data_IF_132012839738
#
_entry.id   IF_132012839738
#
_cell.length_a   1.000
_cell.length_b   1.000
_cell.length_c   1.000
_cell.angle_alpha   90.00
_cell.angle_beta   90.00
_cell.angle_gamma   90.00
#
_symmetry.space_group_name_H-M   'P 1'
#
loop_
_entity.id
_entity.type
_entity.pdbx_description
1 polymer ?
#
# COMPACT_ATOMS: atom_id res chain seq x y z
N UNK A 1 -66.80 -32.60 57.89
CA UNK A 1 -67.31 -31.70 56.72
C UNK A 1 -66.39 -32.23 55.41
N UNK A 2 -66.82 -32.42 55.01
CA UNK A 2 -65.80 -32.47 53.61
C UNK A 2 -65.73 -31.57 52.48
N UNK A 3 -64.65 -31.63 52.40
CA UNK A 3 -64.18 -31.36 50.45
C UNK A 3 -65.28 -30.62 49.84
N UNK A 4 -64.39 -29.67 48.98
CA UNK A 4 -63.94 -29.78 47.72
C UNK A 4 -63.44 -28.46 46.78
N UNK A 5 -62.49 -28.54 45.58
CA UNK A 5 -61.79 -27.72 45.00
C UNK A 5 -62.77 -26.93 44.07
N UNK A 6 -62.58 -26.12 43.37
CA UNK A 6 -62.64 -25.34 42.35
C UNK A 6 -61.56 -24.86 41.38
N UNK A 7 -60.76 -24.95 40.47
CA UNK A 7 -60.66 -23.84 39.99
C UNK A 7 -60.80 -23.50 38.82
N UNK A 8 -60.45 -21.96 38.42
CA UNK A 8 -60.93 -21.58 37.42
C UNK A 8 -59.59 -20.63 36.52
N UNK A 9 -59.24 -21.01 35.30
CA UNK A 9 -58.58 -20.83 34.58
C UNK A 9 -59.05 -19.63 33.81
N UNK A 10 -58.38 -18.03 33.32
CA UNK A 10 -58.42 -17.64 32.87
C UNK A 10 -56.59 -17.12 31.77
N UNK A 11 -57.25 -17.13 30.35
CA UNK A 11 -56.15 -16.94 29.48
C UNK A 11 -56.27 -15.55 29.54
N UNK A 12 -55.38 -14.85 29.09
CA UNK A 12 -55.26 -13.16 28.60
C UNK A 12 -53.85 -12.79 28.26
N UNK A 13 -53.87 -13.25 26.72
CA UNK A 13 -53.27 -12.53 25.79
C UNK A 13 -51.75 -11.80 26.16
N UNK A 14 -50.81 -12.77 25.36
CA UNK A 14 -49.75 -12.31 25.02
C UNK A 14 -49.45 -10.20 24.77
N UNK A 15 -48.32 -9.93 25.56
CA UNK A 15 -47.35 -9.17 25.15
C UNK A 15 -46.11 -8.98 25.24
N UNK A 16 -45.36 -10.27 24.57
CA UNK A 16 -43.83 -10.23 24.45
C UNK A 16 -43.53 -9.17 23.10
N UNK A 17 -42.90 -8.09 24.38
CA UNK A 17 -42.49 -7.00 23.04
C UNK A 17 -41.45 -8.00 22.42
N UNK A 18 -41.09 -8.38 21.11
CA UNK A 18 -40.32 -8.42 20.31
C UNK A 18 -39.51 -6.99 20.40
N UNK A 19 -38.39 -6.92 20.59
CA UNK A 19 -37.22 -5.74 20.68
C UNK A 19 -36.90 -6.50 18.85
N UNK A 20 -37.84 -5.74 18.00
CA UNK A 20 -37.09 -5.04 16.75
C UNK A 20 -36.24 -4.62 16.59
N UNK A 21 -34.79 -5.38 16.54
CA UNK A 21 -33.55 -5.29 16.04
C UNK A 21 -33.46 -5.06 14.64
N UNK A 22 -33.93 -3.48 14.24
CA UNK A 22 -34.26 -2.81 12.86
C UNK A 22 -32.80 -3.34 12.89
N UNK A 23 -32.26 -3.73 12.05
CA UNK A 23 -30.58 -3.95 11.51
C UNK A 23 -30.68 -2.73 10.56
N UNK A 24 -30.26 -1.95 11.03
CA UNK A 24 -29.43 -0.50 10.50
C UNK A 24 -29.19 -0.72 8.78
N UNK A 25 -30.16 0.05 7.95
CA UNK A 25 -29.37 -0.67 6.36
C UNK A 25 -27.82 -0.29 6.13
N UNK A 26 -27.21 -0.75 5.17
CA UNK A 26 -26.16 -0.24 4.72
C UNK A 26 -25.79 0.78 4.93
N UNK A 27 -26.77 1.55 3.84
CA UNK A 27 -26.23 2.89 3.79
C UNK A 27 -27.05 3.40 4.61
N UNK A 28 -27.52 3.27 6.39
CA UNK A 28 -27.64 4.11 7.19
C UNK A 28 -26.28 3.84 8.14
N UNK A 29 -25.52 2.98 8.05
CA UNK A 29 -23.79 2.80 8.56
C UNK A 29 -23.05 3.62 7.66
N UNK A 30 -23.36 3.76 6.45
CA UNK A 30 -22.46 4.28 5.43
C UNK A 30 -22.08 6.11 6.23
N UNK A 31 -23.50 6.45 6.33
CA UNK A 31 -23.99 8.48 6.42
C UNK A 31 -23.75 8.41 7.97
N UNK A 32 -23.85 7.39 8.71
CA UNK A 32 -23.22 7.52 10.29
C UNK A 32 -21.63 8.06 10.06
N UNK A 33 -20.83 7.58 9.39
CA UNK A 33 -19.77 7.59 9.65
C UNK A 33 -19.41 9.40 8.90
N UNK A 34 -18.80 10.58 9.48
CA UNK A 34 -18.74 11.79 8.67
C UNK A 34 -17.50 11.50 7.73
N UNK A 35 -16.43 11.01 7.62
CA UNK A 35 -15.41 10.58 6.97
C UNK A 35 -15.75 10.25 5.56
N UNK A 36 -17.11 9.52 5.31
CA UNK A 36 -17.51 9.09 4.11
C UNK A 36 -18.19 9.85 3.22
N UNK A 37 -19.43 10.38 3.43
CA UNK A 37 -19.79 11.33 2.81
C UNK A 37 -18.90 12.66 2.71
N UNK A 38 -17.71 13.14 3.23
CA UNK A 38 -16.46 14.20 3.07
C UNK A 38 -16.21 13.24 2.04
N UNK A 39 -15.57 12.11 2.13
CA UNK A 39 -15.00 11.69 0.65
C UNK A 39 -15.36 11.53 -0.27
N UNK A 40 -16.73 11.26 -0.27
CA UNK A 40 -17.91 11.25 -1.42
C UNK A 40 -17.92 12.35 -2.14
N UNK A 41 -17.95 13.60 -1.56
CA UNK A 41 -18.31 14.96 -1.87
C UNK A 41 -16.81 15.35 -2.56
N UNK A 42 -15.63 14.93 -1.60
CA UNK A 42 -14.31 15.12 -2.52
C UNK A 42 -14.24 14.20 -3.99
N UNK A 43 -14.43 13.46 -3.94
CA UNK A 43 -14.97 12.66 -5.25
C UNK A 43 -15.27 13.69 -6.41
N UNK A 44 -16.73 13.44 -5.64
CA UNK A 44 -17.63 14.28 -6.72
C UNK A 44 -17.03 15.91 -7.42
N UNK A 45 -16.56 16.66 -6.36
CA UNK A 45 -16.06 17.70 -6.55
C UNK A 45 -14.44 17.57 -7.25
N UNK A 46 -14.10 16.49 -7.11
CA UNK A 46 -12.81 16.30 -8.35
C UNK A 46 -13.63 15.99 -10.12
N UNK A 47 -14.29 15.04 -9.96
CA UNK A 47 -14.62 14.63 -11.28
C UNK A 47 -15.35 15.92 -11.60
N UNK A 48 -16.06 16.88 -11.24
CA UNK A 48 -16.47 18.18 -11.50
C UNK A 48 -15.13 19.11 -12.22
N UNK A 49 -14.17 19.10 -11.10
CA UNK A 49 -13.29 20.25 -11.35
C UNK A 49 -12.64 19.42 -12.82
N UNK A 50 -12.31 17.78 -12.69
CA UNK A 50 -11.89 17.19 -13.89
C UNK A 50 -12.56 17.10 -14.96
N UNK A 51 -14.04 17.50 -14.86
CA UNK A 51 -14.83 17.68 -16.05
C UNK A 51 -14.57 18.81 -17.14
N UNK A 52 -14.53 20.16 -16.15
CA UNK A 52 -14.28 21.52 -16.33
C UNK A 52 -13.00 22.05 -16.92
N UNK A 53 -12.54 21.32 -16.32
CA UNK A 53 -10.59 21.07 -16.76
C UNK A 53 -10.88 20.96 -18.25
N UNK A 54 -11.57 19.42 -18.62
CA UNK A 54 -11.55 19.01 -19.92
C UNK A 54 -11.83 20.09 -20.73
N UNK A 55 -13.15 20.50 -20.48
CA UNK A 55 -14.16 21.21 -20.94
C UNK A 55 -13.51 22.43 -21.76
N UNK A 56 -13.09 23.25 -20.39
CA UNK A 56 -12.27 24.87 -20.57
C UNK A 56 -11.23 25.03 -20.83
N UNK A 57 -10.09 24.07 -21.18
CA UNK A 57 -8.77 24.15 -21.87
C UNK A 57 -8.42 23.84 -22.84
N UNK A 58 -7.93 24.18 -23.91
CA UNK A 58 -8.18 23.84 -24.93
C UNK A 58 -6.57 23.27 -24.92
N UNK A 59 -6.84 21.45 -25.40
CA UNK A 59 -6.12 20.54 -25.50
C UNK A 59 -5.78 20.11 -27.28
N UNK A 60 -4.18 20.21 -27.20
CA UNK A 60 -3.48 20.11 -28.45
C UNK A 60 -3.49 18.66 -28.64
N UNK A 61 -4.05 17.75 -29.67
CA UNK A 61 -3.63 16.86 -30.41
C UNK A 61 -3.14 15.94 -29.85
N UNK A 62 -1.76 16.13 -29.45
CA UNK A 62 -0.11 16.11 -28.18
C UNK A 62 -0.26 15.97 -27.41
N UNK A 63 -1.21 16.82 -26.68
CA UNK A 63 -1.38 16.94 -24.89
C UNK A 63 -2.20 15.92 -24.97
N UNK A 64 -3.85 15.86 -25.63
CA UNK A 64 -4.70 14.78 -25.42
C UNK A 64 -4.51 13.36 -25.26
N UNK A 65 -3.31 12.75 -26.35
CA UNK A 65 -2.15 11.60 -26.52
C UNK A 65 -1.79 11.54 -25.05
N UNK A 66 -0.73 12.38 -24.95
CA UNK A 66 -0.09 12.54 -23.98
C UNK A 66 -0.74 12.43 -22.21
N UNK A 67 -1.58 13.07 -22.27
CA UNK A 67 -2.53 12.79 -21.25
C UNK A 67 -3.40 11.65 -20.90
N UNK A 68 -3.79 11.00 -22.35
CA UNK A 68 -4.84 9.39 -21.86
C UNK A 68 -3.92 8.58 -21.49
N UNK A 69 -2.46 8.83 -22.37
CA UNK A 69 -1.04 7.61 -21.94
C UNK A 69 -0.81 8.01 -20.57
N UNK A 70 -1.16 9.04 -19.60
CA UNK A 70 -0.93 9.43 -18.11
C UNK A 70 -2.07 8.58 -17.45
N UNK A 71 -2.87 8.81 -17.67
CA UNK A 71 -4.37 8.04 -17.67
C UNK A 71 -4.02 6.57 -17.38
N UNK A 72 -3.60 6.04 -18.75
CA UNK A 72 -3.03 4.87 -18.57
C UNK A 72 -2.73 4.35 -17.65
N UNK A 73 -0.80 5.15 -17.71
CA UNK A 73 0.09 4.71 -17.24
C UNK A 73 -0.21 4.81 -15.26
N UNK A 74 -1.59 5.85 -15.04
CA UNK A 74 -1.28 5.81 -13.63
C UNK A 74 -2.63 4.87 -13.05
N UNK A 75 -3.70 4.58 -13.94
CA UNK A 75 -3.91 2.80 -13.92
C UNK A 75 -3.30 2.01 -13.75
N UNK A 76 -2.28 1.53 -14.61
CA UNK A 76 -1.25 0.67 -14.45
C UNK A 76 -0.08 0.57 -13.32
N UNK A 77 0.13 2.08 -12.82
CA UNK A 77 0.59 2.18 -11.31
C UNK A 77 0.03 1.67 -10.34
N UNK A 78 -1.77 2.42 -10.19
CA UNK A 78 -2.47 2.22 -9.33
C UNK A 78 -3.03 0.39 -9.31
N UNK A 79 -2.86 -0.30 -10.47
CA UNK A 79 -3.34 -1.62 -10.82
C UNK A 79 -2.14 -2.30 -10.03
N UNK A 80 -0.67 -2.00 -10.33
CA UNK A 80 0.40 -2.62 -10.33
C UNK A 80 0.88 -2.66 -8.50
N UNK A 81 0.89 -1.17 -7.72
CA UNK A 81 0.66 -1.07 -6.42
C UNK A 81 -0.03 -1.44 -5.86
N UNK A 82 -1.87 -1.63 -6.12
CA UNK A 82 -2.95 -2.49 -5.57
C UNK A 82 -2.69 -3.86 -5.96
N UNK A 83 -1.57 -4.58 -6.60
CA UNK A 83 -1.63 -6.04 -6.78
C UNK A 83 -0.59 -6.33 -5.85
N UNK A 84 0.29 -5.23 -5.73
CA UNK A 84 1.30 -5.41 -4.30
C UNK A 84 0.44 -5.15 -2.97
N UNK A 85 -0.31 -4.82 -2.92
CA UNK A 85 -1.49 -4.97 -1.60
C UNK A 85 -2.11 -5.79 -1.63
N UNK A 86 -2.72 -6.71 -2.58
CA UNK A 86 -3.43 -7.89 -2.97
C UNK A 86 -2.51 -8.62 -2.77
N UNK A 87 -1.21 -8.69 -3.23
CA UNK A 87 -0.24 -9.65 -2.55
C UNK A 87 -0.06 -9.65 -1.24
N UNK A 88 0.18 -8.39 -0.66
CA UNK A 88 0.75 -8.46 0.73
C UNK A 88 -0.93 -8.50 1.69
N UNK A 89 -1.89 -8.31 1.39
CA UNK A 89 -2.98 -8.72 2.19
C UNK A 89 -3.82 -9.82 1.93
N UNK A 90 -3.36 -10.89 0.83
CA UNK A 90 -3.23 -12.41 0.64
C UNK A 90 -2.32 -12.94 1.53
N UNK A 91 -0.60 -12.64 1.56
CA UNK A 91 0.22 -13.17 2.25
C UNK A 91 -0.22 -12.77 3.43
N UNK A 92 -0.63 -11.58 4.33
CA UNK A 92 -1.41 -11.82 5.74
C UNK A 92 -2.26 -12.35 6.22
N UNK A 93 -3.17 -13.27 5.08
CA UNK A 93 -4.09 -14.06 5.57
C UNK A 93 -3.53 -15.61 5.45
N UNK A 94 -2.09 -15.43 4.83
CA UNK A 94 -1.62 -16.77 4.70
C UNK A 94 -0.05 -16.43 4.05
N UNK A 95 0.13 -16.82 5.40
CA UNK A 95 2.26 -17.13 5.26
C UNK A 95 1.83 -18.99 5.24
N UNK A 96 1.15 -18.93 3.47
CA UNK A 96 1.26 -20.19 2.86
C UNK A 96 1.76 -19.72 1.51
N UNK A 97 2.38 -20.64 1.19
CA UNK A 97 3.50 -20.80 -0.03
C UNK A 97 2.61 -20.53 -1.14
N UNK A 98 1.42 -21.09 -1.26
CA UNK A 98 -0.07 -21.24 -2.24
C UNK A 98 -0.45 -19.89 -2.12
N UNK A 99 -0.57 -18.91 -1.24
CA UNK A 99 -1.04 -17.59 -1.07
C UNK A 99 -0.04 -16.37 -2.02
N UNK A 100 1.28 -16.87 -1.70
CA UNK A 100 1.89 -15.68 -2.34
C UNK A 100 1.82 -16.12 -3.93
N UNK A 101 2.27 -17.64 -4.45
CA UNK A 101 1.56 -18.11 -5.70
C UNK A 101 0.41 -17.58 -6.33
N UNK A 102 -0.58 -17.68 -5.46
CA UNK A 102 -2.09 -17.57 -6.15
C UNK A 102 -1.52 -15.82 -6.52
N UNK A 103 -1.07 -15.30 -5.76
CA UNK A 103 -1.12 -13.58 -5.75
C UNK A 103 -0.34 -13.23 -7.39
N UNK A 104 0.70 -13.70 -7.29
CA UNK A 104 1.98 -14.08 -8.01
C UNK A 104 1.19 -14.52 -9.72
N UNK A 105 0.58 -15.20 -9.80
CA UNK A 105 -0.89 -15.79 -10.95
C UNK A 105 -1.23 -14.79 -10.68
N UNK A 106 -1.92 -14.15 -10.14
CA UNK A 106 -3.49 -12.89 -10.07
C UNK A 106 -2.21 -11.58 -10.83
N UNK A 107 -1.04 -11.72 -10.47
CA UNK A 107 -0.35 -10.53 -10.50
C UNK A 107 -0.33 -10.67 -12.02
N UNK A 108 0.64 -11.97 -12.32
CA UNK A 108 0.81 -11.95 -14.20
C UNK A 108 -0.31 -12.03 -15.06
N UNK A 109 -1.27 -12.56 -14.41
CA UNK A 109 -2.28 -12.67 -15.41
C UNK A 109 -2.67 -11.36 -15.89
N UNK A 110 -2.96 -10.34 -14.67
CA UNK A 110 -3.57 -9.07 -15.04
C UNK A 110 -2.48 -8.20 -16.20
N UNK A 111 -1.06 -8.39 -16.04
CA UNK A 111 0.23 -8.32 -16.85
C UNK A 111 -0.10 -8.65 -17.73
N UNK A 112 -0.52 -9.88 -18.35
CA UNK A 112 -0.56 -10.82 -19.79
C UNK A 112 -2.17 -10.20 -20.33
N UNK A 113 -2.87 -9.66 -19.75
CA UNK A 113 -4.28 -9.23 -20.36
C UNK A 113 -3.95 -7.89 -20.85
N UNK A 114 -3.41 -6.99 -19.57
CA UNK A 114 -2.77 -5.46 -20.40
C UNK A 114 -2.33 -5.28 -21.65
N UNK A 115 -0.76 -6.54 -21.59
CA UNK A 115 -0.19 -6.46 -22.63
C UNK A 115 -0.74 -7.10 -23.84
N UNK A 116 -1.42 -8.01 -23.61
CA UNK A 116 -1.97 -8.73 -24.72
C UNK A 116 -2.22 -8.48 -26.00
N UNK A 117 -2.63 -7.36 -26.45
CA UNK A 117 -2.46 -6.45 -27.72
C UNK A 117 -1.01 -6.81 -28.14
N UNK A 118 -0.71 -6.20 -27.66
CA UNK A 118 1.52 -6.29 -27.70
C UNK A 118 1.75 -7.73 -27.97
N UNK A 119 1.23 -8.40 -27.30
CA UNK A 119 2.08 -10.41 -27.02
C UNK A 119 1.37 -10.60 -28.52
N UNK A 120 -0.41 -10.26 -28.74
CA UNK A 120 -0.21 -10.86 -30.13
C UNK A 120 0.09 -10.38 -31.27
N UNK A 121 0.57 -9.02 -31.28
CA UNK A 121 1.46 -7.94 -32.60
C UNK A 121 2.41 -8.36 -32.57
N UNK A 122 3.31 -7.93 -31.58
CA UNK A 122 4.52 -7.68 -31.93
C UNK A 122 5.41 -8.52 -30.67
N UNK A 123 5.44 -9.73 -30.26
CA UNK A 123 5.66 -10.79 -29.03
C UNK A 123 7.07 -10.08 -28.42
N UNK A 124 8.03 -10.42 -29.84
CA UNK A 124 9.59 -10.30 -29.43
C UNK A 124 9.73 -9.15 -29.13
N UNK A 125 9.49 -8.19 -30.00
CA UNK A 125 9.35 -6.30 -29.36
C UNK A 125 8.96 -5.77 -28.02
N UNK A 126 8.27 -6.71 -27.47
CA UNK A 126 7.43 -5.91 -26.30
C UNK A 126 8.02 -6.92 -25.16
N UNK A 127 8.81 -7.95 -25.43
CA UNK A 127 9.67 -8.64 -24.33
C UNK A 127 10.54 -7.85 -24.25
N UNK A 128 11.11 -7.58 -25.24
CA UNK A 128 12.93 -7.16 -25.12
C UNK A 128 12.77 -5.75 -24.57
N UNK A 129 11.72 -4.60 -24.90
CA UNK A 129 11.45 -3.44 -24.93
C UNK A 129 11.31 -3.24 -23.61
N UNK A 130 10.44 -4.26 -22.78
CA UNK A 130 10.09 -4.36 -20.95
C UNK A 130 11.39 -4.38 -20.47
N UNK A 131 12.10 -5.21 -21.03
CA UNK A 131 13.47 -6.00 -19.70
C UNK A 131 14.48 -5.52 -20.49
N UNK A 132 14.50 -3.87 -21.18
CA UNK A 132 15.96 -3.42 -21.35
C UNK A 132 16.52 -2.99 -20.74
N UNK A 133 17.31 -3.36 -19.64
CA UNK A 133 18.21 -3.20 -18.74
C UNK A 133 19.37 -2.02 -18.53
N UNK A 134 20.45 -2.19 -20.63
CA UNK A 134 20.75 -1.58 -20.62
C UNK A 134 20.43 0.05 -21.03
N UNK A 135 19.09 0.30 -20.82
CA UNK A 135 18.28 1.76 -21.27
C UNK A 135 19.08 2.65 -19.92
N UNK A 136 19.45 3.11 -20.26
CA UNK A 136 20.03 5.07 -19.98
C UNK A 136 19.42 6.09 -20.35
N UNK A 137 18.33 6.81 -19.64
CA UNK A 137 17.79 7.76 -19.45
C UNK A 137 18.95 9.15 -19.92
N UNK A 138 18.45 10.12 -20.56
CA UNK A 138 19.21 11.31 -20.70
C UNK A 138 19.54 11.99 -19.65
N UNK A 139 20.37 12.86 -19.50
CA UNK A 139 21.04 13.10 -18.24
C UNK A 139 19.99 14.82 -18.63
N UNK A 140 19.75 15.09 -19.52
CA UNK A 140 18.69 16.87 -20.40
C UNK A 140 17.35 16.48 -19.72
N UNK A 141 16.20 15.23 -19.03
CA UNK A 141 15.40 14.82 -18.32
C UNK A 141 14.88 14.87 -16.92
N UNK A 142 16.37 14.74 -16.76
CA UNK A 142 16.38 14.01 -15.17
C UNK A 142 16.15 15.27 -14.20
N UNK A 143 15.11 14.77 -13.40
CA UNK A 143 14.52 15.94 -12.18
C UNK A 143 15.77 15.13 -11.25
N UNK A 144 16.00 14.27 -10.86
CA UNK A 144 16.93 13.70 -9.95
C UNK A 144 17.98 14.19 -10.07
N UNK A 145 19.15 14.13 -9.20
CA UNK A 145 20.55 13.87 -9.42
C UNK A 145 21.07 15.45 -10.71
N UNK A 146 20.12 15.75 -10.82
CA UNK A 146 20.49 17.04 -12.07
C UNK A 146 21.65 18.23 -11.81
N UNK A 147 22.00 17.97 -11.10
CA UNK A 147 23.53 19.11 -10.18
C UNK A 147 24.52 18.11 -10.28
N UNK A 148 24.56 16.81 -10.75
CA UNK A 148 25.70 15.62 -10.92
C UNK A 148 25.92 15.96 -12.49
N UNK A 149 27.53 15.91 -12.36
CA UNK A 149 28.22 16.35 -13.97
C UNK A 149 27.46 15.10 -15.08
N UNK A 150 27.17 15.42 -16.11
CA UNK A 150 26.69 14.42 -17.01
C UNK A 150 27.28 13.06 -17.20
N UNK A 151 29.49 12.95 -17.08
CA UNK A 151 30.29 11.82 -17.05
C UNK A 151 30.05 10.78 -16.00
N UNK A 152 29.35 11.49 -14.95
CA UNK A 152 29.45 11.13 -13.37
C UNK A 152 27.91 10.00 -13.37
N UNK A 153 26.98 11.13 -13.72
CA UNK A 153 25.56 10.34 -14.36
C UNK A 153 25.64 9.26 -15.02
N UNK A 154 25.75 9.27 -15.71
CA UNK A 154 25.83 7.90 -17.21
C UNK A 154 26.62 6.83 -16.68
N UNK A 155 27.67 7.27 -15.52
CA UNK A 155 28.83 6.03 -15.18
C UNK A 155 28.00 4.89 -14.72
N UNK A 156 28.28 3.60 -14.96
CA UNK A 156 28.29 2.37 -14.28
C UNK A 156 28.64 2.45 -12.85
N UNK A 157 29.67 2.75 -12.35
CA UNK A 157 29.86 3.05 -10.76
C UNK A 157 29.27 3.88 -10.12
N UNK A 158 28.14 4.91 -10.95
CA UNK A 158 27.24 5.65 -10.18
C UNK A 158 26.14 5.19 -9.57
N UNK A 159 25.60 4.83 -11.36
CA UNK A 159 24.46 3.45 -10.83
C UNK A 159 24.77 2.52 -9.76
N UNK A 160 25.77 1.69 -9.94
CA UNK A 160 26.16 0.75 -8.59
C UNK A 160 25.57 0.85 -7.23
N UNK A 161 26.37 2.86 -7.15
CA UNK A 161 26.66 3.16 -5.67
C UNK A 161 25.27 3.27 -5.17
N UNK A 162 24.22 4.32 -6.00
CA UNK A 162 23.00 4.20 -6.35
C UNK A 162 21.89 3.11 -5.60
N UNK A 163 21.94 1.89 -6.14
CA UNK A 163 21.50 0.52 -6.61
C UNK A 163 22.24 -0.12 -4.42
N UNK A 164 23.33 0.09 -4.64
CA UNK A 164 23.91 -0.48 -3.39
C UNK A 164 23.54 0.77 -2.41
N UNK A 165 23.29 1.88 -2.54
CA UNK A 165 22.38 2.72 -1.19
C UNK A 165 21.00 2.20 -1.19
N UNK A 166 20.62 1.95 -2.13
CA UNK A 166 18.71 1.37 -2.00
C UNK A 166 18.77 0.63 -1.44
N UNK A 167 19.18 -0.60 -1.73
CA UNK A 167 19.23 -2.19 -1.11
C UNK A 167 20.11 -1.91 0.75
N UNK A 168 20.71 -1.22 0.89
CA UNK A 168 21.03 -1.16 2.51
C UNK A 168 20.52 -0.38 3.25
N UNK A 169 19.61 1.12 2.63
CA UNK A 169 18.91 1.90 3.52
C UNK A 169 17.38 0.59 3.24
N UNK A 170 16.79 -0.19 2.27
CA UNK A 170 16.20 -1.44 2.72
C UNK A 170 16.18 -1.94 3.60
N UNK A 171 17.39 -2.65 4.01
CA UNK A 171 17.68 -3.44 4.71
C UNK A 171 17.76 -2.80 6.41
N UNK A 172 18.26 -1.53 6.04
CA UNK A 172 18.27 -0.94 7.49
C UNK A 172 16.73 -0.81 8.10
N UNK A 173 15.86 0.01 7.24
CA UNK A 173 14.43 0.02 7.73
C UNK A 173 14.01 -1.23 7.87
N UNK A 174 13.93 -2.34 7.12
CA UNK A 174 13.23 -3.62 7.13
C UNK A 174 14.06 -4.30 8.65
N UNK A 175 15.02 -4.05 8.96
CA UNK A 175 15.63 -4.41 10.34
C UNK A 175 15.50 -3.80 11.52
N UNK A 176 15.16 -2.74 11.59
CA UNK A 176 15.06 -1.90 12.65
C UNK A 176 13.75 -0.96 13.05
N UNK A 177 13.00 -1.04 11.67
CA UNK A 177 11.48 -0.36 11.76
C UNK A 177 10.35 -1.12 11.10
N UNK A 178 10.81 -1.87 10.41
CA UNK A 178 9.73 -2.95 9.67
C UNK A 178 9.32 -4.25 11.06
N UNK A 179 10.64 -5.00 10.83
CA UNK A 179 10.70 -5.84 11.92
C UNK A 179 10.98 -5.94 12.86
N UNK A 180 10.57 -4.81 13.84
CA UNK A 180 11.55 -4.42 15.16
C UNK A 180 10.74 -5.38 16.17
N UNK A 181 9.99 -5.85 15.99
CA UNK A 181 9.30 -6.44 16.72
C UNK A 181 8.77 -7.92 16.92
N UNK A 182 9.55 -8.17 15.62
CA UNK A 182 10.17 -9.60 15.19
C UNK A 182 11.43 -10.12 15.83
N UNK A 183 12.31 -9.04 16.54
CA UNK A 183 13.60 -8.93 16.64
C UNK A 183 14.66 -9.02 15.47
N UNK A 184 13.78 -8.27 14.52
CA UNK A 184 14.82 -7.88 12.94
C UNK A 184 14.68 -8.67 12.31
N UNK A 185 14.56 -8.21 10.85
CA UNK A 185 14.69 -9.11 10.08
C UNK A 185 15.45 -10.31 9.82
N UNK A 186 16.22 -10.45 10.38
CA UNK A 186 17.61 -11.84 10.48
C UNK A 186 16.91 -13.17 11.58
N UNK A 187 16.62 -12.30 12.40
CA UNK A 187 15.30 -13.45 13.72
C UNK A 187 14.03 -13.90 13.14
N UNK A 188 13.75 -13.04 11.78
CA UNK A 188 12.41 -13.53 10.90
C UNK A 188 12.52 -14.60 10.15
N UNK A 189 13.49 -14.12 9.40
CA UNK A 189 13.82 -15.17 8.46
C UNK A 189 14.92 -16.54 9.00
N UNK A 190 15.00 -16.90 9.71
CA UNK A 190 15.58 -17.69 10.41
C UNK A 190 14.87 -18.63 11.41
N UNK A 191 13.77 -18.01 11.57
CA UNK A 191 13.03 -18.41 12.37
C UNK A 191 11.33 -19.00 11.55
N UNK A 192 11.59 -18.18 9.94
CA UNK A 192 10.48 -19.06 8.69
C UNK A 192 11.20 -19.86 8.43
N UNK A 193 12.48 -19.80 7.81
CA UNK A 193 13.12 -20.88 7.62
C UNK A 193 13.26 -22.16 8.63
N UNK A 194 13.15 -21.84 9.54
CA UNK A 194 13.21 -23.27 10.75
C UNK A 194 12.06 -23.46 10.78
N UNK A 195 10.70 -23.02 10.77
CA UNK A 195 9.40 -23.67 10.53
C UNK A 195 9.32 -23.97 9.30
N UNK A 196 9.69 -23.75 8.35
CA UNK A 196 9.75 -24.29 6.40
C UNK A 196 10.45 -25.75 6.83
N UNK A 197 11.51 -25.90 6.76
CA UNK A 197 12.21 -27.00 7.11
C UNK A 197 11.66 -28.40 7.91
N UNK A 198 11.11 -27.72 9.17
CA UNK A 198 10.41 -28.48 10.24
C UNK A 198 9.13 -28.95 9.51
N UNK A 199 8.45 -28.29 8.85
CA UNK A 199 7.02 -28.47 8.03
C UNK A 199 7.11 -29.72 7.17
N UNK A 200 8.09 -29.28 6.04
CA UNK A 200 9.01 -30.39 5.12
C UNK A 200 8.97 -31.40 6.00
N UNK A 201 10.11 -32.02 6.77
CA UNK A 201 10.17 -33.10 7.34
C UNK A 201 9.26 -33.79 7.73
N UNK A 202 8.46 -32.98 8.64
CA UNK A 202 6.73 -33.79 8.78
C UNK A 202 5.95 -34.55 7.53
N UNK A 203 5.69 -33.41 7.03
CA UNK A 203 5.11 -34.38 5.37
C UNK A 203 5.73 -35.40 5.03
N UNK A 204 7.33 -35.55 4.98
CA UNK A 204 7.64 -36.77 4.20
C UNK A 204 7.54 -38.32 5.60
N UNK A 205 7.01 -37.77 6.84
CA UNK A 205 6.50 -38.95 7.60
C UNK A 205 4.89 -39.30 7.85
N UNK A 206 4.52 -40.38 6.99
CA UNK A 206 3.13 -40.43 7.43
C UNK A 206 3.13 -41.03 8.91
N UNK A 207 2.10 -40.09 9.65
CA UNK A 207 1.62 -40.87 10.84
C UNK A 207 0.41 -39.45 11.32
N UNK A 208 -0.61 -40.31 10.96
CA UNK A 208 -1.75 -39.91 11.48
C UNK A 208 -1.99 -39.29 13.40
N UNK A 209 -1.41 -38.84 13.66
CA UNK A 209 -1.42 -38.74 15.23
C UNK A 209 -2.08 -36.93 15.11
N UNK A 210 -3.27 -37.00 15.83
CA UNK A 210 -4.02 -35.80 16.32
C UNK A 210 -3.14 -35.28 17.63
N UNK A 211 -2.64 -33.78 16.97
CA UNK A 211 -1.90 -33.16 17.89
C UNK A 211 -2.45 -32.07 18.39
N UNK A 212 -3.74 -31.47 19.15
CA UNK A 212 -3.47 -30.05 20.03
C UNK A 212 -3.64 -28.81 19.03
N UNK A 213 -4.38 -28.43 18.47
CA UNK A 213 -4.65 -27.15 18.28
C UNK A 213 -3.34 -25.86 19.28
N UNK A 214 -2.24 -26.07 18.27
CA UNK A 214 -1.21 -25.22 18.25
C UNK A 214 -1.62 -23.76 17.62
N UNK A 215 -2.59 -22.92 18.57
CA UNK A 215 -2.57 -21.66 17.97
C UNK A 215 -1.44 -20.83 17.30
N UNK A 216 -0.91 -21.39 16.28
CA UNK A 216 -0.30 -20.40 15.32
C UNK A 216 -1.68 -19.48 15.95
N UNK A 217 -1.22 -18.12 16.36
CA UNK A 217 -2.10 -17.06 16.44
C UNK A 217 -1.14 -16.42 15.39
N UNK A 218 -2.34 -16.44 13.95
CA UNK A 218 -2.02 -15.64 12.68
C UNK A 218 -2.04 -14.29 13.22
N UNK A 219 -1.20 -13.58 13.60
CA UNK A 219 -1.15 -12.20 14.04
C UNK A 219 -1.21 -11.46 12.32
N UNK A 220 -2.54 -11.47 11.96
CA UNK A 220 -2.89 -10.54 10.84
C UNK A 220 -2.27 -8.63 11.18
N UNK A 221 -1.62 -8.38 10.30
CA UNK A 221 -1.28 -7.29 10.19
C UNK A 221 -1.91 -6.22 9.76
N UNK A 222 -1.79 -5.02 10.82
CA UNK A 222 -2.80 -4.26 10.46
C UNK A 222 -2.30 -3.67 8.88
N UNK A 223 -3.14 -2.89 8.28
CA UNK A 223 -3.56 -2.33 6.90
C UNK A 223 -2.49 -1.28 7.09
N UNK A 224 -2.62 -0.64 8.01
CA UNK A 224 -1.44 1.10 8.00
C UNK A 224 -0.03 0.60 8.03
N UNK A 225 0.13 -0.70 8.52
CA UNK A 225 1.36 -0.90 8.35
C UNK A 225 2.22 -1.59 7.06
N UNK A 226 1.11 -2.22 6.68
CA UNK A 226 1.46 -2.81 4.86
C UNK A 226 1.52 -1.40 4.15
N UNK A 227 0.99 -0.33 4.10
CA UNK A 227 0.55 0.81 3.26
C UNK A 227 1.91 1.32 3.34
N UNK A 228 2.37 1.52 4.86
CA UNK A 228 3.51 2.38 5.71
C UNK A 228 4.52 1.47 4.40
N UNK A 229 4.90 0.14 5.19
CA UNK A 229 5.91 -0.63 4.36
C UNK A 229 5.81 -0.30 3.01
N UNK A 230 5.00 -0.78 2.08
CA UNK A 230 4.91 -0.27 0.88
C UNK A 230 5.43 1.03 0.43
N UNK A 231 4.75 2.05 0.70
CA UNK A 231 4.95 3.23 0.13
C UNK A 231 6.67 4.05 0.94
N UNK A 232 7.01 4.17 1.47
CA UNK A 232 8.36 4.20 2.54
C UNK A 232 9.19 2.83 1.36
N UNK A 233 9.11 1.76 1.14
CA UNK A 233 10.55 1.05 0.22
C UNK A 233 10.03 1.96 -1.15
N UNK A 234 8.99 1.88 -1.60
CA UNK A 234 8.64 2.67 -3.01
C UNK A 234 9.57 4.14 -2.83
N UNK A 235 9.31 4.74 -1.75
CA UNK A 235 9.86 6.26 -1.97
C UNK A 235 11.46 6.20 -1.79
N UNK A 236 11.94 5.43 -0.93
CA UNK A 236 13.43 4.89 -0.98
C UNK A 236 13.80 4.48 -2.32
N UNK A 237 13.52 3.60 -3.27
CA UNK A 237 13.84 3.79 -4.93
C UNK A 237 13.04 4.94 -5.10
N UNK A 238 12.56 6.08 -4.87
CA UNK A 238 12.70 7.30 -5.91
C UNK A 238 13.59 8.26 -5.17
N UNK A 239 13.43 8.19 -3.77
CA UNK A 239 15.10 8.97 -3.72
C UNK A 239 15.98 8.73 -4.61
N UNK A 240 16.78 7.02 -4.44
CA UNK A 240 17.99 6.72 -5.19
C UNK A 240 17.70 6.22 -6.61
N UNK A 241 16.90 7.03 -7.28
CA UNK A 241 16.58 6.75 -8.42
C UNK A 241 17.36 7.72 -9.08
N UNK A 242 18.26 6.89 -10.59
CA UNK A 242 19.53 7.44 -10.63
C UNK A 242 18.79 8.82 -11.39
N UNK A 243 17.87 8.40 -12.41
CA UNK A 243 17.18 9.32 -13.57
C UNK A 243 15.60 9.41 -13.64
N UNK A 244 14.85 10.35 -13.63
CA UNK A 244 13.86 10.56 -12.62
C UNK A 244 12.87 11.24 -14.16
N UNK A 245 12.36 10.80 -15.11
CA UNK A 245 11.92 11.78 -15.96
C UNK A 245 10.33 12.45 -15.18
N UNK A 246 10.09 13.78 -15.97
CA UNK A 246 8.01 14.58 -15.01
C UNK A 246 7.56 13.29 -15.35
N UNK A 247 7.19 12.32 -16.02
CA UNK A 247 6.36 11.29 -15.98
C UNK A 247 6.13 10.04 -15.06
N UNK A 248 7.45 10.30 -14.06
CA UNK A 248 7.58 8.94 -13.18
C UNK A 248 7.17 10.03 -11.38
N UNK A 249 6.51 11.39 -11.57
CA UNK A 249 6.33 12.10 -10.61
C UNK A 249 5.03 11.01 -10.20
N UNK A 250 3.81 10.75 -10.58
CA UNK A 250 3.06 9.90 -10.55
C UNK A 250 3.12 8.65 -9.75
N UNK A 251 4.16 8.16 -9.32
CA UNK A 251 5.07 6.90 -8.90
C UNK A 251 5.06 7.21 -7.74
N UNK A 252 4.67 8.80 -6.95
CA UNK A 252 4.77 8.45 -5.54
C UNK A 252 3.99 9.59 -5.26
N UNK A 253 3.53 10.78 -6.25
CA UNK A 253 2.48 11.85 -5.98
C UNK A 253 1.24 11.47 -4.76
N UNK A 254 0.63 10.55 -4.97
CA UNK A 254 -0.39 9.88 -4.30
C UNK A 254 -0.45 9.30 -3.12
N UNK A 255 1.09 8.67 -2.64
CA UNK A 255 1.12 8.49 -1.27
C UNK A 255 2.38 9.62 -0.71
N UNK A 256 2.35 10.45 -1.23
CA UNK A 256 3.14 11.42 -0.59
C UNK A 256 2.63 12.21 0.34
N UNK A 257 1.72 12.53 0.71
CA UNK A 257 0.72 13.28 1.33
C UNK A 257 0.49 12.18 2.92
N UNK A 258 0.23 11.06 2.49
CA UNK A 258 0.12 9.79 3.16
C UNK A 258 1.39 9.92 4.04
N UNK A 259 3.09 9.44 3.35
CA UNK A 259 4.45 9.50 3.86
C UNK A 259 4.55 10.52 4.93
N UNK A 260 4.02 12.28 4.78
CA UNK A 260 4.49 13.22 5.41
C UNK A 260 3.10 13.07 6.49
N UNK A 261 2.28 12.27 6.90
CA UNK A 261 1.60 12.50 7.77
C UNK A 261 1.95 11.31 8.72
N UNK A 262 2.82 10.69 7.90
CA UNK A 262 3.67 9.69 8.76
C UNK A 262 4.72 10.23 9.89
N UNK A 263 5.24 11.21 9.17
CA UNK A 263 6.16 11.59 10.49
C UNK A 263 5.84 12.46 11.27
N UNK A 264 6.68 12.72 12.21
CA UNK A 264 6.64 13.15 13.87
C UNK A 264 6.49 14.61 13.23
N UNK A 265 6.93 15.77 11.77
CA UNK A 265 7.08 17.14 11.79
C UNK A 265 5.31 17.35 11.95
N UNK A 266 5.74 19.08 12.51
CA UNK A 266 4.43 20.07 12.34
C UNK A 266 3.48 20.09 11.17
N UNK A 267 2.05 20.38 10.68
CA UNK A 267 1.65 20.38 10.01
C UNK A 267 1.66 21.32 9.03
N UNK A 268 2.55 22.25 9.45
CA UNK A 268 3.41 23.83 8.16
C UNK A 268 4.28 22.76 7.37
N UNK A 269 5.47 22.06 8.24
CA UNK A 269 6.73 21.80 7.60
C UNK A 269 5.74 20.20 6.56
N UNK A 270 4.97 19.87 7.04
CA UNK A 270 4.54 18.51 5.77
C UNK A 270 4.00 19.46 5.18
N UNK A 271 3.36 20.67 5.17
CA UNK A 271 2.92 21.24 3.31
C UNK A 271 3.77 22.12 3.02
N UNK A 272 5.15 22.42 3.59
CA UNK A 272 6.28 23.38 3.32
C UNK A 272 6.71 22.26 2.22
N UNK A 273 7.63 21.22 3.03
CA UNK A 273 7.56 19.77 2.06
C UNK A 273 7.28 19.01 0.84
N UNK A 274 5.82 19.11 1.03
CA UNK A 274 4.63 19.06 0.02
C UNK A 274 4.52 19.96 -1.55
N UNK A 275 4.50 21.14 -1.09
CA UNK A 275 4.85 22.38 -2.06
C UNK A 275 6.34 22.10 -2.52
N UNK A 276 7.23 21.91 -1.50
CA UNK A 276 8.68 22.40 -2.06
C UNK A 276 8.75 20.70 -3.11
N UNK A 277 8.42 19.90 -2.80
CA UNK A 277 8.60 18.62 -4.13
C UNK A 277 7.57 19.44 -4.87
N UNK A 278 6.51 19.47 -5.03
CA UNK A 278 5.61 20.27 -6.44
C UNK A 278 6.36 21.43 -7.12
N UNK A 279 7.04 21.92 -6.20
CA UNK A 279 7.40 22.46 -6.81
C UNK A 279 8.74 22.39 -7.95
N UNK A 280 9.33 22.07 -7.27
CA UNK A 280 10.93 21.30 -8.23
C UNK A 280 10.32 20.66 -9.29
N UNK A 281 9.13 19.52 -8.78
CA UNK A 281 8.79 18.51 -10.45
C UNK A 281 7.83 19.48 -11.58
N UNK A 282 7.74 21.20 -11.11
CA UNK A 282 6.80 22.26 -11.84
C UNK A 282 7.91 22.89 -12.76
N UNK A 283 8.97 22.74 -11.69
CA UNK A 283 10.34 23.39 -12.69
C UNK A 283 10.93 22.61 -13.82
N UNK A 284 10.67 23.25 -15.27
CA UNK A 284 10.60 22.47 -16.86
C UNK A 284 11.84 23.68 -17.52
N UNK A 285 12.84 23.25 -18.42
CA UNK A 285 13.71 22.17 -17.44
C UNK A 285 14.24 21.75 -15.79
N UNK A 286 14.51 21.33 -15.42
CA UNK A 286 15.26 21.21 -14.40
C UNK A 286 16.56 21.64 -14.07
N UNK A 287 17.03 21.74 -12.96
CA UNK A 287 18.49 22.98 -12.73
C UNK A 287 18.89 22.33 -11.32
N UNK A 288 20.23 22.77 -11.51
CA UNK A 288 21.05 21.94 -10.17
C UNK A 288 20.20 22.51 -8.93
N UNK A 289 19.52 24.09 -8.88
CA UNK A 289 18.79 24.66 -7.55
C UNK A 289 17.70 23.51 -7.14
N UNK A 290 16.84 23.44 -8.39
CA UNK A 290 15.67 22.28 -7.88
C UNK A 290 15.78 21.07 -7.68
N UNK A 291 16.62 20.23 -8.18
CA UNK A 291 17.03 18.70 -8.31
C UNK A 291 17.76 19.01 -6.64
N UNK A 292 18.89 19.51 -6.32
CA UNK A 292 19.41 19.73 -4.75
C UNK A 292 17.91 19.78 -3.86
N UNK A 293 17.28 20.90 -4.47
CA UNK A 293 16.05 20.76 -3.15
C UNK A 293 15.31 19.70 -2.87
N UNK A 294 15.00 18.73 -4.30
CA UNK A 294 14.24 18.05 -4.22
C UNK A 294 15.05 16.87 -3.36
N UNK A 295 16.00 16.60 -3.58
CA UNK A 295 17.14 15.35 -2.75
C UNK A 295 16.58 16.11 -0.86
N UNK A 296 16.92 17.18 -0.96
CA UNK A 296 17.12 17.74 0.45
C UNK A 296 15.89 17.53 0.79
N UNK A 297 14.63 18.18 0.33
CA UNK A 297 13.30 17.60 0.93
C UNK A 297 12.77 15.82 1.04
N UNK A 298 13.39 15.53 0.24
CA UNK A 298 13.13 14.05 0.08
C UNK A 298 14.11 13.12 0.91
N UNK A 299 14.81 13.86 1.63
CA UNK A 299 16.18 13.65 2.74
C UNK A 299 15.62 13.64 3.94
N UNK A 300 14.74 14.77 3.99
CA UNK A 300 14.33 15.50 5.46
C UNK A 300 12.93 14.07 5.84
N UNK A 301 11.99 14.32 4.64
CA UNK A 301 11.04 13.38 4.45
C UNK A 301 11.73 11.63 5.07
N UNK A 302 12.61 11.64 4.46
CA UNK A 302 12.98 10.18 4.97
C UNK A 302 13.56 10.09 6.39
N UNK A 303 14.24 11.26 6.78
CA UNK A 303 14.59 11.30 8.31
C UNK A 303 13.84 11.39 8.99
N UNK A 304 12.19 11.80 8.91
CA UNK A 304 11.42 12.16 9.28
C UNK A 304 10.33 10.98 9.07
N UNK A 305 10.37 9.86 8.42
CA UNK A 305 9.99 8.71 8.30
C UNK A 305 10.34 7.56 9.19
N UNK A 306 11.79 7.65 9.75
CA UNK A 306 13.10 7.19 10.25
C UNK A 306 12.61 7.67 12.07
N UNK A 307 12.61 8.93 12.18
CA UNK A 307 12.28 9.23 13.44
C UNK A 307 10.70 8.87 14.05
N UNK A 308 10.17 8.90 13.09
CA UNK A 308 8.65 8.29 13.45
C UNK A 308 8.51 7.19 14.91
N UNK A 309 7.55 6.98 15.52
CA UNK A 309 7.21 5.73 16.37
C UNK A 309 7.44 4.52 16.06
N UNK A 310 7.95 3.62 16.01
CA UNK A 310 7.33 2.14 14.92
C UNK A 310 6.33 1.71 15.80
N UNK A 311 5.15 1.75 15.01
CA UNK A 311 3.96 1.25 15.34
C UNK A 311 4.11 -0.40 15.66
N UNK A 312 3.15 -1.14 16.55
CA UNK A 312 2.77 -2.24 16.88
C UNK A 312 2.14 -3.33 15.57
N UNK A 313 2.50 -3.88 14.79
CA UNK A 313 2.45 -4.57 13.54
C UNK A 313 0.78 -5.31 13.47
N UNK A 314 0.41 -5.67 14.69
CA UNK A 314 -0.37 -6.64 14.48
C UNK A 314 -1.61 -6.35 15.14
N UNK A 315 -2.87 -6.81 14.44
CA UNK A 315 -4.10 -6.38 15.24
C UNK A 315 -4.72 -6.70 16.38
N UNK A 316 -4.84 -6.09 17.41
CA UNK A 316 -5.15 -6.25 19.18
C UNK A 316 -6.59 -6.72 19.07
N UNK A 317 -6.37 -8.25 19.33
CA UNK A 317 -7.95 -8.95 18.91
C UNK A 317 -8.98 -8.60 20.78
N UNK A 318 -8.45 -7.72 21.12
CA UNK A 318 -9.23 -6.65 22.45
C UNK A 318 -10.83 -7.05 22.76
N UNK A 319 -10.89 -6.13 21.58
CA UNK A 319 -12.19 -5.51 21.03
C UNK A 319 -13.05 -6.67 20.97
N UNK A 320 -12.89 -7.57 20.08
CA UNK A 320 -13.81 -8.79 20.12
C UNK A 320 -14.19 -9.52 21.79
N UNK A 321 -13.00 -9.59 22.21
CA UNK A 321 -13.34 -10.06 23.64
C UNK A 321 -14.28 -9.24 24.69
N UNK A 322 -14.34 -7.29 24.33
CA UNK A 322 -15.06 -6.68 25.31
C UNK A 322 -16.57 -6.54 24.69
N UNK A 323 -16.52 -6.86 22.91
CA UNK A 323 -17.95 -7.49 22.42
C UNK A 323 -18.70 -9.01 23.13
N UNK A 324 -17.54 -10.02 22.94
CA UNK A 324 -18.18 -10.83 23.47
C UNK A 324 -18.48 -11.14 25.27
N UNK A 325 -18.02 -9.85 25.75
CA UNK A 325 -18.58 -10.10 27.37
C UNK A 325 -19.77 -9.34 27.48
N UNK A 326 -20.02 -8.16 26.46
CA UNK A 326 -20.79 -7.08 26.40
C UNK A 326 -22.04 -8.33 26.00
N UNK A 327 -22.09 -8.89 25.40
CA UNK A 327 -23.06 -9.72 24.91
C UNK A 327 -23.75 -10.90 25.21
N UNK A 328 -22.53 -11.42 26.52
CA UNK A 328 -23.09 -12.53 27.65
C UNK A 328 -23.37 -11.73 28.63
N UNK A 329 -23.28 -10.54 29.02
CA UNK A 329 -23.83 -9.65 30.18
C UNK A 329 -25.26 -9.24 29.86
N UNK A 330 -26.04 -8.92 28.71
CA UNK A 330 -26.64 -8.50 28.38
C UNK A 330 -27.79 -9.80 27.78
#
# INVERSE_FOLDING_TARGET
MARQVTATRSAAAGGGQKLSRRSESFIQKLFKNPKIPFACALLFSDAVLVFLIITYIPYTKIDWDAYMSQILFGVLYVVNLGMVLLLYLKTDVAMNIFGVISALAGAALVQILVGLPFLLSYPIAYISRAFNLGRIFIHFWSVNFKFVPEPVFVSKGFALLLLAVHLILLAIFAHYRWCKHEGGLFSLLHSRLAQMKLKTAYTSSFALKQINSSNSNFRVLTTEHIATTMFVGNFIGIVCARSLHYQFYSWYFYSLPYLLWRTTFPSWLRLVLFTAVEFCWNVYPSNMYSSLLLLVAHLIILGGLWSAPPEYPYVNNTNDKSEKLKKRAS
#
